data_IF_827084175696
#
_entry.id   IF_827084175696
#
_cell.length_a   1.000
_cell.length_b   1.000
_cell.length_c   1.000
_cell.angle_alpha   90.00
_cell.angle_beta   90.00
_cell.angle_gamma   90.00
#
_symmetry.space_group_name_H-M   'P 1'
#
loop_
_entity.id
_entity.type
_entity.pdbx_description
1 polymer ?
#
# COMPACT_ATOMS: atom_id res chain seq x y z
N UNK A 1 1.75 -13.49 2.77
CA UNK A 1 0.69 -14.32 2.80
C UNK A 1 0.80 -16.13 2.73
N UNK A 2 0.79 -15.77 1.93
CA UNK A 2 0.69 -17.43 0.89
C UNK A 2 2.40 -17.94 1.28
N UNK A 3 3.43 -17.61 1.42
CA UNK A 3 4.30 -18.47 1.62
C UNK A 3 3.96 -18.95 3.43
N UNK A 4 4.17 -17.60 4.45
CA UNK A 4 3.53 -17.82 5.48
C UNK A 4 2.11 -19.11 5.69
N UNK A 5 0.94 -19.03 4.93
CA UNK A 5 0.77 -20.24 5.03
C UNK A 5 0.88 -21.65 4.73
N UNK A 6 1.70 -21.77 3.71
CA UNK A 6 2.76 -23.15 3.14
C UNK A 6 3.81 -23.12 4.24
N UNK A 7 3.86 -22.65 5.14
CA UNK A 7 4.90 -23.03 6.06
C UNK A 7 4.29 -22.46 7.75
N UNK A 8 3.17 -23.20 8.37
CA UNK A 8 2.57 -22.77 8.93
C UNK A 8 2.96 -23.53 10.16
N UNK A 9 2.71 -22.42 11.42
CA UNK A 9 3.68 -22.73 12.67
C UNK A 9 5.61 -22.93 12.46
N UNK A 10 6.23 -22.66 11.18
CA UNK A 10 7.58 -22.68 11.32
C UNK A 10 8.11 -21.39 11.68
N UNK A 11 9.39 -20.85 12.56
CA UNK A 11 10.24 -19.96 13.15
C UNK A 11 9.78 -18.74 12.10
N UNK A 12 9.76 -19.38 10.15
CA UNK A 12 9.55 -18.10 9.56
C UNK A 12 8.62 -17.33 9.68
N UNK A 13 6.89 -18.03 9.92
CA UNK A 13 5.54 -17.64 9.93
C UNK A 13 5.97 -17.48 10.95
N UNK A 14 6.31 -17.13 12.22
CA UNK A 14 6.26 -16.83 13.71
C UNK A 14 7.21 -15.29 13.19
N UNK A 15 8.24 -15.16 12.89
CA UNK A 15 8.77 -14.15 13.08
C UNK A 15 8.39 -12.83 11.95
N UNK A 16 7.94 -13.45 10.41
CA UNK A 16 7.25 -12.59 9.60
C UNK A 16 5.85 -12.20 9.86
N UNK A 17 5.05 -12.84 11.20
CA UNK A 17 3.75 -12.27 11.66
C UNK A 17 4.32 -11.04 12.88
N UNK A 18 5.24 -11.20 13.28
CA UNK A 18 5.75 -10.08 14.21
C UNK A 18 6.17 -9.41 13.46
N UNK A 19 6.73 -9.48 12.48
CA UNK A 19 7.32 -8.47 11.55
C UNK A 19 5.99 -7.46 11.05
N UNK A 20 5.19 -8.18 10.24
CA UNK A 20 3.85 -7.56 9.83
C UNK A 20 2.48 -7.03 11.18
N UNK A 21 2.85 -7.40 12.39
CA UNK A 21 2.17 -7.10 13.36
C UNK A 21 2.76 -5.91 13.95
N UNK A 22 4.00 -5.40 14.18
CA UNK A 22 5.06 -4.30 14.30
C UNK A 22 4.84 -3.22 13.62
N UNK A 23 4.36 -3.58 11.89
CA UNK A 23 4.05 -2.56 10.68
C UNK A 23 2.97 -2.13 11.01
N UNK A 24 1.88 -3.26 11.06
CA UNK A 24 0.51 -2.65 11.29
C UNK A 24 0.21 -1.71 12.34
N UNK A 25 0.69 -2.04 14.00
CA UNK A 25 0.71 -1.09 14.52
C UNK A 25 1.01 0.17 14.46
N UNK A 26 2.27 0.39 13.86
CA UNK A 26 2.77 2.19 13.71
C UNK A 26 1.71 2.77 12.87
N UNK A 27 1.07 3.37 13.02
CA UNK A 27 0.23 4.30 12.12
C UNK A 27 1.53 5.04 10.80
N UNK A 28 0.54 4.94 9.64
CA UNK A 28 1.49 5.76 8.72
C UNK A 28 1.77 7.05 9.01
N UNK A 29 1.30 7.71 9.40
CA UNK A 29 1.60 8.99 9.72
C UNK A 29 3.00 9.06 10.90
N UNK A 30 2.91 8.40 12.02
CA UNK A 30 3.71 8.22 12.92
C UNK A 30 5.83 7.77 12.14
N UNK A 31 4.94 6.88 11.57
CA UNK A 31 6.52 5.80 10.35
C UNK A 31 6.96 7.78 10.09
N UNK A 32 5.75 8.41 9.33
CA UNK A 32 6.52 9.58 8.61
C UNK A 32 7.35 10.64 9.44
N UNK A 33 6.68 10.66 10.20
CA UNK A 33 7.37 11.24 11.29
C UNK A 33 8.71 11.25 11.76
N UNK A 34 8.57 9.62 12.17
CA UNK A 34 9.82 8.87 12.64
C UNK A 34 11.01 9.02 11.60
N UNK A 35 10.84 8.71 10.16
CA UNK A 35 11.31 8.80 8.98
C UNK A 35 12.01 10.24 8.63
N UNK A 36 11.64 11.61 8.71
CA UNK A 36 11.41 12.56 8.99
C UNK A 36 12.54 12.93 9.84
N UNK A 37 13.09 12.42 11.55
CA UNK A 37 13.46 12.29 12.45
C UNK A 37 14.97 11.75 11.68
N UNK A 38 15.02 10.25 11.56
CA UNK A 38 15.96 9.74 11.19
C UNK A 38 16.63 10.10 10.19
N UNK A 39 16.32 10.70 9.05
CA UNK A 39 17.18 11.25 7.54
C UNK A 39 16.80 12.36 7.48
N UNK A 40 15.98 13.14 8.04
CA UNK A 40 15.63 14.81 7.77
C UNK A 40 16.64 15.47 7.70
N UNK A 41 17.08 17.03 7.62
CA UNK A 41 18.16 17.77 7.83
C UNK A 41 18.57 17.76 9.07
N UNK A 42 19.47 16.84 9.19
CA UNK A 42 20.40 17.12 10.44
C UNK A 42 21.76 16.59 10.13
N UNK A 43 22.81 16.77 11.45
CA UNK A 43 24.49 16.22 11.32
C UNK A 43 24.62 14.90 10.82
N UNK A 44 23.49 13.99 11.24
CA UNK A 44 23.55 12.15 10.91
C UNK A 44 23.94 12.15 9.18
N UNK A 45 24.96 11.26 9.14
CA UNK A 45 25.62 11.04 8.10
C UNK A 45 24.46 10.15 7.07
N UNK A 46 23.39 9.96 7.59
CA UNK A 46 22.50 9.51 6.76
C UNK A 46 21.37 10.24 6.28
N UNK A 47 21.61 11.61 6.95
CA UNK A 47 20.67 12.78 6.24
C UNK A 47 19.78 13.37 4.71
N UNK A 48 21.17 12.14 4.34
CA UNK A 48 20.71 12.73 2.58
C UNK A 48 20.23 11.39 1.57
N UNK A 49 19.99 10.32 2.04
CA UNK A 49 19.78 9.05 1.75
C UNK A 49 18.35 9.41 1.37
N UNK A 50 17.08 9.51 1.43
CA UNK A 50 16.19 10.17 1.66
C UNK A 50 15.33 11.16 1.60
N UNK A 51 15.26 11.64 0.35
CA UNK A 51 14.51 12.71 0.21
C UNK A 51 12.91 12.68 0.72
N UNK A 52 12.48 14.12 1.79
CA UNK A 52 11.61 13.84 2.32
C UNK A 52 10.57 15.24 2.60
N UNK A 53 10.98 15.96 0.87
CA UNK A 53 10.26 17.16 0.90
C UNK A 53 10.01 17.08 -0.35
N UNK A 54 8.73 17.38 -0.77
CA UNK A 54 8.49 17.62 -2.66
C UNK A 54 8.47 16.37 -3.01
N UNK A 55 8.01 16.17 -4.28
CA UNK A 55 8.26 15.24 -5.70
C UNK A 55 9.21 15.10 -6.36
N UNK A 56 10.35 16.03 -6.24
CA UNK A 56 11.32 16.24 -7.31
C UNK A 56 12.27 16.96 -6.86
N UNK A 57 13.50 17.48 -6.97
CA UNK A 57 14.81 17.90 -6.61
C UNK A 57 14.59 19.46 -7.14
N UNK A 58 13.15 19.83 -8.32
CA UNK A 58 13.62 20.85 -8.91
C UNK A 58 14.05 22.38 -8.45
N UNK A 59 14.10 22.62 -7.07
CA UNK A 59 14.84 23.57 -6.80
C UNK A 59 16.43 23.45 -6.46
N UNK A 60 16.96 22.42 -7.28
CA UNK A 60 18.30 22.12 -6.89
C UNK A 60 18.95 22.39 -8.66
N UNK A 61 20.18 23.26 -8.30
CA UNK A 61 20.97 23.74 -9.70
C UNK A 61 21.45 23.21 -10.83
N UNK A 62 20.78 23.09 -11.54
CA UNK A 62 20.63 22.40 -13.30
C UNK A 62 19.94 21.37 -12.97
N UNK A 63 18.82 21.11 -12.12
CA UNK A 63 17.83 20.31 -12.63
C UNK A 63 17.20 20.53 -13.83
N UNK A 64 16.58 21.61 -14.78
CA UNK A 64 16.20 21.47 -16.03
C UNK A 64 17.53 20.94 -16.88
N UNK A 65 18.77 20.41 -16.58
CA UNK A 65 19.44 19.85 -17.29
C UNK A 65 19.70 18.48 -17.39
N UNK A 66 19.15 18.32 -16.62
CA UNK A 66 18.81 16.54 -16.37
C UNK A 66 17.95 15.49 -17.51
N UNK A 67 18.71 14.57 -17.40
CA UNK A 67 17.75 13.80 -18.41
C UNK A 67 16.37 12.98 -18.26
N UNK A 68 15.57 13.32 -18.89
CA UNK A 68 14.30 12.44 -18.64
C UNK A 68 14.64 11.24 -17.56
N UNK A 69 15.10 10.01 -18.00
CA UNK A 69 15.56 8.89 -16.84
C UNK A 69 16.23 9.55 -15.60
N UNK A 70 16.97 10.75 -15.34
CA UNK A 70 17.33 11.20 -14.21
C UNK A 70 16.37 11.63 -13.10
N UNK A 71 15.63 12.51 -14.28
CA UNK A 71 14.46 12.94 -13.24
C UNK A 71 12.80 11.97 -12.77
N UNK A 72 12.63 11.06 -13.91
CA UNK A 72 11.88 10.00 -13.28
C UNK A 72 12.66 9.10 -12.19
N UNK A 73 13.76 9.29 -12.04
CA UNK A 73 14.28 8.32 -10.81
C UNK A 73 14.07 9.35 -10.01
N UNK A 74 14.56 10.47 -9.88
CA UNK A 74 14.82 11.61 -9.10
C UNK A 74 12.92 11.52 -8.71
N UNK A 75 11.93 11.27 -9.44
CA UNK A 75 10.25 11.18 -8.48
C UNK A 75 10.27 10.40 -8.15
N UNK A 76 10.58 8.95 -8.45
CA UNK A 76 10.50 7.63 -8.03
C UNK A 76 11.26 7.48 -6.16
N UNK A 77 12.33 8.37 -6.07
CA UNK A 77 12.81 8.22 -4.95
C UNK A 77 12.01 9.47 -4.14
N UNK A 78 11.83 10.33 -4.18
CA UNK A 78 11.03 11.15 -3.50
C UNK A 78 9.67 10.88 -3.24
N UNK A 79 8.93 9.91 -3.77
CA UNK A 79 7.63 9.13 -3.52
C UNK A 79 7.79 7.51 -3.01
N UNK A 80 8.91 7.09 -2.49
CA UNK A 80 9.35 6.43 -1.87
C UNK A 80 9.06 6.09 -0.54
N UNK A 81 9.34 7.13 0.35
CA UNK A 81 8.71 7.44 1.54
C UNK A 81 7.19 7.35 1.58
N UNK A 82 7.05 8.27 1.37
CA UNK A 82 5.26 8.73 1.22
C UNK A 82 5.03 7.30 1.18
N UNK A 83 4.91 6.82 -0.27
CA UNK A 83 4.45 5.27 -0.41
C UNK A 83 4.03 4.02 0.29
N UNK A 84 5.52 4.29 0.96
CA UNK A 84 6.07 3.19 1.90
C UNK A 84 5.08 3.56 3.15
N UNK A 85 5.12 4.98 3.57
CA UNK A 85 4.06 5.11 4.93
C UNK A 85 2.42 4.80 5.08
N UNK A 86 2.48 4.92 3.27
CA UNK A 86 0.97 4.86 3.14
C UNK A 86 0.95 3.65 3.25
N UNK A 87 1.40 2.52 2.72
CA UNK A 87 1.22 1.21 2.28
C UNK A 87 1.24 -0.01 3.26
N UNK A 88 2.09 0.49 4.25
CA UNK A 88 2.62 -0.43 5.06
C UNK A 88 1.18 -1.27 6.39
N UNK A 89 0.58 -0.65 6.24
CA UNK A 89 -0.39 -0.75 7.08
C UNK A 89 -1.82 -1.78 6.11
N UNK A 90 -1.66 -1.15 4.90
CA UNK A 90 -2.30 -1.93 4.23
C UNK A 90 -1.89 -3.33 3.69
N UNK A 91 -0.56 -3.68 3.22
CA UNK A 91 0.36 -4.53 3.12
C UNK A 91 0.09 -5.61 4.19
N UNK A 92 0.10 -5.44 5.62
CA UNK A 92 -0.18 -6.13 6.39
C UNK A 92 -1.49 -6.80 6.66
N UNK A 93 -2.69 -6.40 6.24
CA UNK A 93 -3.94 -6.61 6.61
C UNK A 93 -3.92 -7.75 5.35
N UNK A 94 -3.45 -6.96 3.69
CA UNK A 94 -3.42 -8.05 2.94
C UNK A 94 -2.51 -9.19 2.89
N UNK A 95 -1.99 -9.03 3.94
CA UNK A 95 -0.60 -10.32 4.30
C UNK A 95 -1.83 -11.39 5.18
N UNK A 96 -1.92 -10.70 6.13
CA UNK A 96 -2.92 -11.88 7.13
C UNK A 96 -4.00 -12.55 6.15
N UNK A 97 -4.88 -11.31 5.71
CA UNK A 97 -6.06 -11.95 4.80
C UNK A 97 -5.29 -13.58 3.73
N UNK A 98 -4.36 -12.95 3.04
CA UNK A 98 -3.88 -13.88 1.88
C UNK A 98 -3.39 -14.92 3.11
N UNK A 99 -2.93 -15.03 3.89
CA UNK A 99 -2.67 -16.62 4.73
C UNK A 99 -3.75 -16.88 5.43
N UNK A 100 -4.80 -16.24 6.25
CA UNK A 100 -6.17 -16.91 6.47
C UNK A 100 -6.58 -17.82 5.25
N UNK A 101 -6.83 -16.65 4.44
CA UNK A 101 -7.72 -17.37 3.02
C UNK A 101 -7.26 -19.01 2.48
N UNK A 102 -5.83 -18.92 2.63
CA UNK A 102 -5.18 -19.78 1.74
C UNK A 102 -5.13 -20.83 2.83
N UNK A 103 -5.11 -20.84 3.73
CA UNK A 103 -5.39 -21.81 5.43
C UNK A 103 -7.09 -22.54 5.72
N UNK A 104 -7.65 -21.16 5.28
CA UNK A 104 -9.23 -22.22 5.31
C UNK A 104 -9.32 -22.58 4.13
N UNK A 105 -8.69 -22.64 2.75
CA UNK A 105 -8.96 -23.45 1.33
C UNK A 105 -8.42 -24.79 1.72
N UNK A 106 -7.09 -24.77 1.98
CA UNK A 106 -6.38 -26.49 2.37
C UNK A 106 -7.07 -26.86 3.50
N UNK A 107 -7.75 -26.74 4.06
CA UNK A 107 -8.43 -28.02 5.17
C UNK A 107 -9.97 -28.19 4.59
N UNK A 108 -10.43 -27.56 2.88
CA UNK A 108 -11.70 -27.92 2.74
C UNK A 108 -11.59 -29.58 1.70
N UNK A 109 -12.75 -30.12 1.55
CA UNK A 109 -13.09 -31.13 1.37
C UNK A 109 -12.60 -31.87 -0.22
N UNK A 110 -12.58 -30.74 -1.18
CA UNK A 110 -11.73 -30.82 -2.37
C UNK A 110 -10.25 -31.14 -2.69
N UNK A 111 -9.56 -30.35 -1.19
CA UNK A 111 -8.13 -30.64 -1.36
C UNK A 111 -7.83 -32.19 -0.93
N UNK A 112 -8.81 -32.58 0.27
CA UNK A 112 -8.32 -33.96 0.76
C UNK A 112 -8.75 -35.06 -0.56
N UNK A 113 -9.99 -34.91 -1.65
CA UNK A 113 -10.08 -35.74 -2.40
C UNK A 113 -8.85 -35.83 -3.59
N UNK A 114 -8.14 -34.14 -3.86
CA UNK A 114 -7.32 -34.32 -4.96
C UNK A 114 -6.02 -34.70 -4.16
N UNK A 115 -5.69 -34.90 -3.13
CA UNK A 115 -4.59 -35.43 -2.19
C UNK A 115 -4.58 -37.28 -2.71
N UNK A 116 -6.12 -37.46 -2.77
CA UNK A 116 -6.95 -39.55 -2.46
C UNK A 116 -6.15 -39.43 -3.72
N UNK A 117 -6.45 -38.87 -4.93
CA UNK A 117 -6.17 -38.56 -6.12
C UNK A 117 -4.83 -38.92 -6.92
N UNK A 118 -3.86 -38.68 -5.75
CA UNK A 118 -2.16 -38.92 -6.09
C UNK A 118 -2.00 -37.50 -6.56
N UNK A 119 -2.93 -36.34 -6.63
CA UNK A 119 -1.88 -35.18 -7.39
C UNK A 119 -0.72 -34.75 -6.41
N UNK A 120 0.04 -34.22 -6.73
CA UNK A 120 1.19 -33.36 -5.92
C UNK A 120 1.15 -32.45 -5.62
N UNK A 121 1.23 -31.98 -4.36
CA UNK A 121 0.98 -30.49 -3.56
C UNK A 121 1.21 -29.53 -3.74
N UNK A 122 2.01 -29.46 -4.64
CA UNK A 122 2.50 -28.07 -5.47
C UNK A 122 1.61 -28.00 -6.26
N UNK A 123 0.70 -29.03 -7.38
CA UNK A 123 -0.64 -28.97 -7.85
C UNK A 123 -1.53 -28.40 -7.18
N UNK A 124 -1.99 -29.10 -6.09
CA UNK A 124 -2.71 -29.09 -5.38
C UNK A 124 -2.99 -27.60 -4.58
N UNK A 125 -1.92 -27.05 -4.41
CA UNK A 125 -1.82 -25.49 -3.62
C UNK A 125 -2.06 -24.57 -4.90
N UNK A 126 -1.08 -24.36 -6.49
CA UNK A 126 -1.05 -23.45 -7.08
C UNK A 126 -2.62 -23.58 -7.93
N UNK A 127 -2.90 -24.94 -8.35
CA UNK A 127 -4.60 -24.61 -9.39
C UNK A 127 -5.55 -25.12 -8.83
N UNK A 128 -5.80 -25.23 -7.75
CA UNK A 128 -6.90 -25.53 -6.67
C UNK A 128 -6.98 -24.63 -5.55
N UNK A 129 -6.01 -24.47 -4.72
CA UNK A 129 -6.01 -23.91 -3.66
C UNK A 129 -5.88 -22.75 -3.84
N UNK A 130 -4.80 -21.96 -4.58
CA UNK A 130 -4.45 -20.50 -4.51
C UNK A 130 -5.56 -20.05 -5.62
N UNK A 131 -6.42 -20.52 -6.34
CA UNK A 131 -7.53 -19.86 -7.56
C UNK A 131 -8.23 -19.80 -6.38
N UNK A 132 -9.19 -20.30 -5.44
CA UNK A 132 -9.84 -20.17 -4.22
C UNK A 132 -9.59 -18.81 -3.61
N UNK A 133 -8.56 -19.15 -2.63
CA UNK A 133 -8.02 -18.24 -1.89
C UNK A 133 -7.72 -17.12 -2.31
N UNK A 134 -7.67 -16.77 -3.55
CA UNK A 134 -7.44 -15.37 -4.01
C UNK A 134 -8.45 -14.44 -4.20
N UNK A 135 -9.86 -14.99 -4.59
CA UNK A 135 -10.98 -14.68 -4.95
C UNK A 135 -11.45 -13.88 -3.78
N UNK A 136 -10.84 -13.86 -2.15
CA UNK A 136 -11.37 -12.31 -1.67
C UNK A 136 -10.03 -11.31 -1.40
N UNK A 137 -8.88 -11.79 -2.07
CA UNK A 137 -7.97 -10.93 -2.38
C UNK A 137 -8.57 -9.79 -3.26
N UNK A 138 -8.72 -10.37 -4.25
CA UNK A 138 -9.05 -10.42 -6.10
C UNK A 138 -10.66 -9.00 -5.49
N UNK A 139 -11.42 -9.27 -4.79
CA UNK A 139 -12.29 -8.83 -4.84
C UNK A 139 -12.53 -7.24 -3.61
N UNK A 140 -11.46 -8.35 -2.74
CA UNK A 140 -11.22 -6.53 -1.83
C UNK A 140 -10.00 -5.76 -1.81
N UNK A 141 -9.31 -5.55 -3.00
CA UNK A 141 -7.56 -4.75 -3.51
C UNK A 141 -8.39 -3.63 -3.81
N UNK A 142 -9.04 -3.53 -4.60
CA UNK A 142 -9.87 -2.60 -5.51
C UNK A 142 -10.43 -1.33 -3.93
N UNK A 143 -11.20 -1.72 -3.41
CA UNK A 143 -11.90 -1.19 -2.72
C UNK A 143 -10.33 -0.83 -1.28
N UNK A 144 -9.63 -1.44 -1.17
CA UNK A 144 -8.39 -0.96 -0.57
C UNK A 144 -7.42 -0.07 -0.88
N UNK A 145 -6.79 -0.38 -2.70
CA UNK A 145 -6.37 0.15 -3.44
C UNK A 145 -7.12 2.05 -3.17
N UNK A 146 -8.23 1.91 -3.24
CA UNK A 146 -8.74 3.37 -3.25
C UNK A 146 -9.11 3.98 -1.88
N UNK A 147 -9.13 3.29 -1.14
CA UNK A 147 -9.08 3.96 0.53
C UNK A 147 -7.60 4.72 0.12
N UNK A 148 -6.69 3.87 0.05
CA UNK A 148 -5.12 4.57 0.13
C UNK A 148 -5.21 6.07 -0.81
N UNK A 149 -5.27 5.68 -1.96
CA UNK A 149 -5.84 6.96 -2.75
C UNK A 149 -6.61 8.28 -2.37
N UNK A 150 -7.82 7.75 -1.82
CA UNK A 150 -9.08 9.04 -1.96
C UNK A 150 -9.20 9.01 -0.46
N UNK A 151 -8.71 8.47 0.59
CA UNK A 151 -8.62 9.03 1.90
C UNK A 151 -7.70 10.03 2.32
N UNK A 152 -6.49 10.20 1.06
CA UNK A 152 -5.16 11.08 1.12
C UNK A 152 -4.84 11.32 2.25
N UNK A 153 -3.60 11.01 3.09
CA UNK A 153 -2.95 11.00 4.63
C UNK A 153 -2.67 12.19 4.00
N UNK A 154 -3.92 13.58 4.62
CA UNK A 154 -3.42 14.59 4.61
C UNK A 154 -1.93 15.13 5.86
N UNK A 155 -2.23 14.44 6.73
CA UNK A 155 -0.82 14.34 7.64
C UNK A 155 0.50 13.56 6.92
N UNK A 156 0.36 12.76 5.88
CA UNK A 156 1.18 12.78 4.96
C UNK A 156 1.93 13.46 3.74
N UNK A 157 0.99 14.36 3.30
CA UNK A 157 1.17 14.86 2.40
C UNK A 157 1.64 15.98 3.28
N UNK A 158 1.28 16.56 4.30
CA UNK A 158 1.53 17.56 5.27
C UNK A 158 3.14 17.23 5.44
N UNK A 159 3.45 16.46 6.18
CA UNK A 159 4.97 16.33 6.07
C UNK A 159 6.05 15.46 5.46
N UNK A 160 5.31 15.63 3.88
CA UNK A 160 6.57 15.52 3.72
C UNK A 160 6.46 16.39 1.88
N UNK A 161 5.77 17.86 2.32
CA UNK A 161 5.12 18.71 1.59
C UNK A 161 4.64 17.93 -0.09
N UNK A 162 3.36 17.75 0.54
CA UNK A 162 3.33 17.30 -0.95
C UNK A 162 1.50 17.95 -1.09
N UNK A 163 1.38 18.47 -2.82
CA UNK A 163 0.43 19.30 -3.04
C UNK A 163 -0.91 17.43 -3.52
N UNK A 164 -1.10 16.84 -2.41
CA UNK A 164 -2.36 15.64 -2.32
C UNK A 164 -3.42 16.62 -2.52
N UNK A 165 -4.16 15.77 -3.34
CA UNK A 165 -5.75 15.84 -2.83
C UNK A 165 -6.64 15.54 -1.52
N UNK A 166 -5.64 15.07 -0.41
CA UNK A 166 -6.33 15.20 0.81
C UNK A 166 -6.06 16.86 1.26
N UNK A 167 -4.83 16.97 1.01
CA UNK A 167 -4.54 17.90 1.40
C UNK A 167 -5.00 19.31 0.68
N UNK A 168 -5.55 19.39 -0.21
CA UNK A 168 -6.23 20.25 -0.67
C UNK A 168 -7.26 20.26 -0.66
N UNK A 169 -8.41 19.16 -0.45
CA UNK A 169 -9.59 19.36 0.54
C UNK A 169 -9.19 19.91 1.49
N UNK A 170 -8.64 19.58 2.95
CA UNK A 170 -9.05 20.14 3.88
C UNK A 170 -8.42 21.82 3.31
N UNK A 171 -7.32 21.84 2.96
CA UNK A 171 -7.26 23.55 2.61
C UNK A 171 -8.47 24.26 2.43
N UNK A 172 -9.18 23.65 1.34
CA UNK A 172 -10.18 24.45 0.74
C UNK A 172 -11.26 24.42 1.68
N UNK A 173 -11.34 23.50 3.31
CA UNK A 173 -12.54 23.55 3.53
C UNK A 173 -11.93 24.64 4.93
N UNK A 174 -11.18 24.97 5.47
CA UNK A 174 -10.40 26.37 6.22
C UNK A 174 -10.95 26.93 5.46
N UNK A 175 -10.31 27.08 4.06
CA UNK A 175 -10.26 28.62 3.37
C UNK A 175 -11.99 29.46 2.65
N UNK A 176 -12.45 27.66 3.33
CA UNK A 176 -14.44 28.02 2.97
C UNK A 176 -14.56 28.01 1.89
N UNK A 177 -13.34 27.42 0.84
CA UNK A 177 -13.52 27.53 -0.49
C UNK A 177 -14.56 26.17 -0.92
N UNK A 178 -16.19 26.28 -1.21
CA UNK A 178 -16.98 25.73 -1.07
C UNK A 178 -17.08 25.16 -2.54
N UNK A 179 -16.80 25.91 -3.65
CA UNK A 179 -16.83 24.96 -4.96
C UNK A 179 -15.80 24.08 -5.25
N UNK A 180 -14.10 24.74 -4.58
CA UNK A 180 -13.34 23.59 -4.58
C UNK A 180 -13.72 22.16 -3.71
N UNK A 181 -13.98 22.17 -2.54
CA UNK A 181 -14.64 21.50 -1.82
C UNK A 181 -15.21 20.29 -2.52
N UNK A 182 -16.43 21.16 -3.15
CA UNK A 182 -17.60 19.96 -4.00
C UNK A 182 -17.43 19.67 -5.01
N UNK A 183 -16.40 20.07 -5.68
CA UNK A 183 -15.54 19.93 -6.66
C UNK A 183 -14.68 18.52 -6.70
N UNK A 184 -13.71 18.90 -5.07
CA UNK A 184 -13.21 17.86 -5.01
C UNK A 184 -13.89 16.04 -4.31
N UNK A 185 -15.10 16.51 -3.77
CA UNK A 185 -16.03 15.31 -3.31
C UNK A 185 -16.52 15.02 -4.24
N UNK A 186 -16.93 15.61 -5.33
CA UNK A 186 -17.31 14.99 -6.85
C UNK A 186 -16.54 14.08 -7.58
N UNK A 187 -15.59 14.76 -7.45
CA UNK A 187 -13.55 13.81 -8.35
C UNK A 187 -13.90 12.92 -7.47
N UNK A 188 -14.40 12.64 -6.39
CA UNK A 188 -13.48 11.48 -5.40
C UNK A 188 -14.78 10.41 -5.28
N UNK A 189 -15.71 10.89 -5.37
CA UNK A 189 -17.26 10.24 -5.56
C UNK A 189 -17.13 9.52 -7.10
N UNK A 190 -17.05 9.94 -7.86
CA UNK A 190 -16.73 9.16 -9.12
C UNK A 190 -15.99 8.13 -9.33
N UNK A 191 -14.50 8.58 -8.96
CA UNK A 191 -13.52 7.56 -9.08
C UNK A 191 -13.95 6.82 -8.51
N UNK A 192 -14.31 6.77 -6.78
CA UNK A 192 -15.19 5.86 -6.07
C UNK A 192 -16.22 4.68 -7.10
N UNK A 193 -16.74 5.59 -7.75
CA UNK A 193 -18.02 4.28 -7.97
C UNK A 193 -17.38 3.68 -9.21
N UNK A 194 -16.51 4.54 -10.59
CA UNK A 194 -15.81 3.90 -11.43
C UNK A 194 -15.09 2.24 -10.84
N UNK A 195 -14.38 2.56 -10.23
CA UNK A 195 -13.36 1.43 -9.09
C UNK A 195 -14.35 0.78 -8.75
N UNK A 196 -15.71 0.64 -8.20
CA UNK A 196 -16.43 -0.47 -7.87
C UNK A 196 -16.88 -0.85 -8.91
N UNK A 197 -17.33 -0.05 -10.07
CA UNK A 197 -17.99 -1.02 -11.12
C UNK A 197 -16.38 -1.63 -11.85
N UNK A 198 -15.50 -1.64 -11.96
CA UNK A 198 -14.64 -2.40 -12.47
C UNK A 198 -14.46 -3.46 -11.43
N UNK A 199 -14.38 -3.30 -10.38
CA UNK A 199 -14.54 -4.26 -9.46
C UNK A 199 -15.50 -5.16 -9.42
N UNK A 200 -16.65 -4.52 -9.83
CA UNK A 200 -18.00 -5.70 -10.20
C UNK A 200 -17.92 -6.27 -11.57
N UNK A 201 -16.91 -5.90 -12.34
CA UNK A 201 -16.93 -6.44 -13.36
C UNK A 201 -15.84 -7.66 -13.33
N UNK A 202 -15.17 -7.77 -12.58
CA UNK A 202 -14.16 -8.95 -12.31
C UNK A 202 -14.43 -9.43 -11.61
N UNK A 203 -15.41 -9.33 -11.13
CA UNK A 203 -16.04 -10.78 -9.88
C UNK A 203 -17.04 -11.92 -11.07
#
# INVERSE_FOLDING_TARGET
GIAKAVREGSKFDTATSVLVLIGYSIPGFVLAVLLMVLFGPGDAAVAHLIPLSGLTSSGTFGYEEWSTWKKILDYLHHIAAPVLCLSVGSFAVLTILAKNSVLEEVRKQYVITARAKGLTERRILVRHVLRNAMIPLVTGFPSRFLAIFLTGSILIERIFNLDGIGLLGYESVIDRNYPVVMGNLFIMTLITLLIRLITDLCY
#
